data_IF_054186861322
#
_entry.id   IF_054186861322
#
_cell.length_a   1.000
_cell.length_b   1.000
_cell.length_c   1.000
_cell.angle_alpha   90.00
_cell.angle_beta   90.00
_cell.angle_gamma   90.00
#
_symmetry.space_group_name_H-M   'P 1'
#
loop_
_entity.id
_entity.type
_entity.pdbx_description
1 polymer ?
#
# COMPACT_ATOMS: atom_id res chain seq x y z
N UNK A 1 13.26 6.37 3.25
CA UNK A 1 12.92 7.57 3.36
C UNK A 1 11.48 7.25 2.29
N UNK A 2 12.04 6.87 1.68
CA UNK A 2 11.13 6.52 0.45
C UNK A 2 9.86 5.88 0.71
N UNK A 3 10.11 4.98 1.55
CA UNK A 3 8.16 4.38 2.18
C UNK A 3 7.04 5.16 2.38
N UNK A 4 7.29 6.15 3.38
CA UNK A 4 6.57 6.88 4.27
C UNK A 4 6.14 8.18 3.16
N UNK A 5 6.79 8.42 2.49
CA UNK A 5 6.80 9.64 1.27
C UNK A 5 5.30 9.16 0.32
N UNK A 6 5.08 7.50 -0.17
CA UNK A 6 4.69 6.52 -1.13
C UNK A 6 3.25 6.88 -0.12
N UNK A 7 3.02 6.41 1.07
CA UNK A 7 2.15 5.89 2.20
C UNK A 7 0.96 7.38 2.08
N UNK A 8 1.98 8.48 2.35
CA UNK A 8 0.70 9.96 2.63
C UNK A 8 0.54 10.40 1.15
N UNK A 9 1.51 9.92 -0.02
CA UNK A 9 1.05 10.51 -0.70
C UNK A 9 -0.12 10.28 -1.37
N UNK A 10 -0.39 8.49 -1.07
CA UNK A 10 -1.46 7.22 -1.88
C UNK A 10 -2.52 8.16 -0.72
N UNK A 11 -2.23 8.80 0.66
CA UNK A 11 -3.62 8.85 1.68
C UNK A 11 -4.26 10.06 0.86
N UNK A 12 -3.15 11.18 0.18
CA UNK A 12 -3.99 12.32 0.05
C UNK A 12 -4.54 12.69 -1.34
N UNK A 13 -4.04 11.84 -2.53
CA UNK A 13 -4.53 11.70 -3.91
C UNK A 13 -5.69 10.75 -3.95
N UNK A 14 -6.09 9.99 -2.86
CA UNK A 14 -7.70 9.38 -3.73
C UNK A 14 -8.40 10.00 -3.84
N UNK A 15 -8.60 11.36 -4.45
CA UNK A 15 -9.77 12.08 -5.18
C UNK A 15 -9.33 12.12 -6.34
N UNK A 16 -7.58 11.50 -7.02
CA UNK A 16 -7.82 11.84 -8.41
C UNK A 16 -7.29 10.49 -8.60
N UNK A 17 -8.13 9.47 -9.62
CA UNK A 17 -7.82 8.16 -10.52
C UNK A 17 -6.49 8.19 -11.69
N UNK A 18 -5.78 9.03 -10.71
CA UNK A 18 -4.21 8.88 -11.47
C UNK A 18 -3.24 7.69 -11.71
N UNK A 19 -2.67 7.56 -12.92
CA UNK A 19 -1.85 6.17 -13.28
C UNK A 19 -0.76 6.42 -12.02
N UNK A 20 -0.37 4.93 -11.72
CA UNK A 20 0.58 5.22 -10.81
C UNK A 20 1.61 4.27 -11.58
N UNK A 21 3.14 4.61 -10.86
CA UNK A 21 4.04 4.21 -11.44
C UNK A 21 4.75 3.89 -10.56
N UNK A 22 5.22 2.38 -10.38
CA UNK A 22 5.89 1.80 -9.02
C UNK A 22 7.39 1.64 -9.36
N UNK A 23 7.78 1.42 -8.48
CA UNK A 23 10.16 1.20 -9.08
C UNK A 23 10.24 0.52 -7.89
N UNK A 24 10.70 -0.73 -8.78
CA UNK A 24 11.29 -1.93 -8.56
C UNK A 24 9.82 -2.89 -7.40
N UNK A 25 10.60 -3.94 -6.71
CA UNK A 25 9.46 -4.71 -6.18
C UNK A 25 9.88 -5.32 -5.16
N UNK A 26 11.15 -4.91 -4.18
CA UNK A 26 11.36 -5.06 -3.27
C UNK A 26 11.14 -4.55 -1.66
N UNK A 27 10.59 -3.71 -2.30
CA UNK A 27 9.85 -3.00 -0.77
C UNK A 27 8.45 -3.37 -1.00
N UNK A 28 7.82 -4.20 -0.11
CA UNK A 28 6.28 -4.50 -0.10
C UNK A 28 5.75 -4.05 1.29
N UNK A 29 4.85 -3.21 1.01
CA UNK A 29 3.50 -3.43 2.16
C UNK A 29 2.80 -4.61 1.99
N UNK A 30 2.45 -4.41 3.07
CA UNK A 30 1.27 -5.88 3.70
C UNK A 30 -0.21 -6.00 2.27
N UNK A 31 -0.55 -4.43 1.80
CA UNK A 31 -1.54 -5.12 0.78
C UNK A 31 -0.64 -5.26 -1.00
N UNK A 32 0.50 -4.56 -1.10
CA UNK A 32 1.22 -4.69 -2.07
C UNK A 32 0.84 -6.44 -3.12
N UNK A 33 0.88 -7.57 -2.03
CA UNK A 33 0.78 -8.52 -2.31
C UNK A 33 -0.43 -8.91 -3.73
N UNK A 34 -1.95 -7.68 -3.60
CA UNK A 34 -2.98 -7.79 -4.01
C UNK A 34 -2.89 -7.12 -5.05
N UNK A 35 -2.01 -6.32 -5.21
CA UNK A 35 -1.63 -5.18 -6.52
C UNK A 35 -0.91 -5.96 -7.48
N UNK A 36 -1.08 -5.71 -8.49
CA UNK A 36 -0.40 -6.74 -9.86
C UNK A 36 -0.06 -5.43 -10.93
N UNK A 37 1.33 -5.88 -11.32
CA UNK A 37 2.03 -4.72 -12.29
C UNK A 37 1.14 -5.10 -13.72
N UNK A 38 1.05 -4.08 -14.53
CA UNK A 38 0.14 -3.64 -15.63
C UNK A 38 -1.64 -3.90 -15.52
N UNK A 39 -1.96 -5.02 -14.53
CA UNK A 39 -3.56 -4.70 -13.89
C UNK A 39 -3.43 -2.90 -13.21
N UNK A 40 -2.92 -2.74 -12.02
CA UNK A 40 -3.50 -1.89 -11.22
C UNK A 40 -2.18 -0.89 -11.19
N UNK A 41 -1.19 -0.93 -11.85
CA UNK A 41 -0.06 -0.10 -11.77
C UNK A 41 0.96 -0.20 -13.04
N UNK A 42 1.94 0.87 -13.54
CA UNK A 42 2.67 0.39 -14.41
C UNK A 42 4.35 -0.14 -13.64
N UNK A 43 4.57 -0.52 -13.72
CA UNK A 43 5.92 -1.31 -13.19
C UNK A 43 7.29 -0.53 -13.58
N UNK A 44 8.37 0.45 -13.08
CA UNK A 44 9.40 0.67 -13.53
C UNK A 44 10.60 -0.01 -12.74
N UNK A 45 11.84 0.19 -13.92
CA UNK A 45 12.54 -0.60 -13.76
C UNK A 45 13.54 0.51 -12.54
N UNK A 46 14.30 -0.30 -10.97
CA UNK A 46 14.92 0.33 -10.46
C UNK A 46 15.99 1.32 -10.60
N UNK A 47 16.79 1.21 -11.74
CA UNK A 47 17.43 2.37 -12.21
C UNK A 47 16.85 3.04 -13.35
N UNK A 48 15.75 3.51 -13.59
CA UNK A 48 14.86 4.10 -14.13
C UNK A 48 14.93 4.41 -15.42
N UNK A 49 15.82 3.32 -16.28
CA UNK A 49 16.08 3.29 -17.31
C UNK A 49 15.08 3.31 -18.49
N UNK A 50 13.97 3.24 -18.25
CA UNK A 50 13.08 2.97 -19.01
C UNK A 50 11.64 3.71 -18.67
N UNK A 51 12.04 4.81 -17.78
CA UNK A 51 10.91 6.21 -18.02
C UNK A 51 10.38 6.39 -18.98
N UNK A 52 11.26 7.07 -19.69
CA UNK A 52 11.01 8.17 -20.60
C UNK A 52 9.86 7.19 -21.47
N UNK A 53 10.71 5.65 -22.22
CA UNK A 53 10.00 5.05 -22.89
C UNK A 53 8.48 4.41 -22.14
N UNK A 54 8.10 4.31 -21.21
CA UNK A 54 6.53 4.11 -20.34
C UNK A 54 6.06 5.55 -20.38
N UNK A 55 6.48 6.96 -20.29
CA UNK A 55 6.02 7.76 -20.28
C UNK A 55 5.01 8.11 -21.67
N UNK A 56 6.25 7.73 -22.56
CA UNK A 56 5.43 8.02 -24.19
C UNK A 56 4.41 6.99 -24.72
N UNK A 57 4.78 5.94 -23.84
CA UNK A 57 3.73 4.70 -23.91
C UNK A 57 2.13 5.31 -23.10
N UNK A 58 2.07 5.55 -21.91
CA UNK A 58 1.13 5.78 -21.35
C UNK A 58 0.34 7.30 -21.93
N UNK A 59 1.05 8.14 -22.85
CA UNK A 59 0.66 9.41 -23.59
C UNK A 59 0.41 8.82 -24.75
N UNK A 60 0.89 7.87 -25.57
CA UNK A 60 0.19 7.65 -26.61
C UNK A 60 -0.84 6.32 -26.65
N UNK A 61 -0.85 6.03 -25.34
CA UNK A 61 -2.21 4.84 -25.04
C UNK A 61 -2.94 5.43 -24.36
N UNK A 62 -3.67 6.36 -23.85
CA UNK A 62 -4.07 7.18 -23.20
C UNK A 62 -5.64 6.31 -22.43
N UNK A 63 -6.16 5.42 -23.40
CA UNK A 63 -7.56 4.58 -22.86
C UNK A 63 -6.81 3.24 -22.15
N UNK A 64 -5.99 2.74 -22.62
CA UNK A 64 -5.44 1.90 -21.79
C UNK A 64 -4.91 2.13 -20.18
N UNK A 65 -4.39 3.31 -19.94
CA UNK A 65 -3.49 4.07 -19.38
C UNK A 65 -4.87 4.42 -18.24
N UNK A 66 -5.69 5.04 -18.56
CA UNK A 66 -7.07 5.63 -17.56
C UNK A 66 -7.15 4.30 -17.28
N UNK A 67 -7.42 3.11 -18.05
CA UNK A 67 -7.82 1.90 -17.75
C UNK A 67 -7.23 1.33 -16.45
N UNK A 68 -5.91 1.18 -16.32
CA UNK A 68 -4.84 0.78 -15.58
C UNK A 68 -5.40 1.41 -14.45
N UNK A 69 -5.55 3.18 -14.41
CA UNK A 69 -5.37 3.85 -13.46
C UNK A 69 -7.11 3.64 -12.55
N UNK A 70 -7.67 3.84 -13.16
CA UNK A 70 -9.16 3.30 -12.95
C UNK A 70 -9.04 1.72 -11.95
N UNK A 71 -8.65 0.44 -12.25
CA UNK A 71 -8.44 -0.40 -11.62
C UNK A 71 -7.59 0.07 -10.26
N UNK A 72 -6.72 0.59 -10.60
CA UNK A 72 -5.85 0.74 -9.55
C UNK A 72 -6.35 1.50 -8.41
N UNK A 73 -7.26 2.26 -8.50
CA UNK A 73 -8.25 3.29 -8.04
C UNK A 73 -9.22 2.22 -7.31
N UNK A 74 -9.87 1.67 -8.12
CA UNK A 74 -11.24 0.37 -7.59
C UNK A 74 -10.65 -0.56 -6.65
N UNK A 75 -9.22 -1.04 -6.96
CA UNK A 75 -8.98 -1.81 -6.04
C UNK A 75 -8.67 -1.19 -4.34
N UNK A 76 -7.95 -0.32 -4.62
CA UNK A 76 -8.10 0.54 -3.50
C UNK A 76 -8.84 0.86 -2.85
N UNK A 77 -9.86 1.77 -3.46
CA UNK A 77 -10.76 2.21 -3.01
C UNK A 77 -11.68 0.79 -2.06
N UNK A 78 -12.23 -0.65 -2.87
CA UNK A 78 -12.78 -1.59 -2.42
C UNK A 78 -12.02 -2.38 -1.44
N UNK A 79 -10.94 -2.44 -1.52
CA UNK A 79 -10.06 -3.77 -0.28
C UNK A 79 -8.97 -3.39 0.07
N UNK A 80 -8.94 -1.81 0.84
CA UNK A 80 -8.24 -1.20 1.67
C UNK A 80 -8.95 -0.13 2.79
N UNK A 81 -10.13 -1.10 2.52
CA UNK A 81 -10.84 0.17 3.82
C UNK A 81 -10.36 0.27 5.17
N UNK A 82 -10.87 0.76 6.13
CA UNK A 82 -10.26 0.92 7.26
C UNK A 82 -10.72 -0.34 8.32
N UNK A 83 -11.49 -0.75 7.72
CA UNK A 83 -12.07 -1.91 8.05
C UNK A 83 -11.33 -3.00 8.12
N UNK A 84 -11.05 -3.49 6.94
CA UNK A 84 -9.53 -4.33 6.24
C UNK A 84 -8.25 -4.16 7.23
N UNK A 85 -7.96 -2.88 7.26
CA UNK A 85 -6.67 -2.63 7.73
C UNK A 85 -6.64 -2.91 9.37
N UNK A 86 -8.01 -2.82 9.85
CA UNK A 86 -8.36 -3.14 11.53
C UNK A 86 -8.56 -4.84 11.52
N UNK A 87 -9.09 -5.51 10.68
CA UNK A 87 -9.41 -7.05 10.72
C UNK A 87 -7.74 -7.21 10.58
N UNK A 88 -6.77 -7.17 9.24
CA UNK A 88 -5.38 -7.45 9.29
C UNK A 88 -4.73 -7.19 10.50
N UNK A 89 -4.73 -6.31 11.27
CA UNK A 89 -3.65 -5.89 12.67
C UNK A 89 -4.66 -6.75 13.82
N UNK A 90 -5.91 -7.11 13.70
CA UNK A 90 -6.34 -7.90 14.77
C UNK A 90 -5.47 -9.49 14.40
N UNK A 91 -6.19 -9.47 13.16
CA UNK A 91 -5.44 -11.24 13.05
C UNK A 91 -4.01 -11.42 12.98
N UNK A 92 -3.21 -10.09 12.51
CA UNK A 92 -1.62 -10.61 12.92
C UNK A 92 -1.07 -10.34 14.39
N UNK A 93 -1.79 -9.73 15.22
CA UNK A 93 -1.67 -9.30 16.71
C UNK A 93 -2.02 -10.56 17.54
N UNK A 94 -2.99 -11.45 16.92
CA UNK A 94 -3.73 -12.73 17.37
C UNK A 94 -2.97 -13.76 17.17
N UNK A 95 -2.36 -13.96 15.81
CA UNK A 95 -1.55 -15.46 15.43
C UNK A 95 -0.31 -14.93 15.84
N UNK A 96 0.44 -13.80 15.79
CA UNK A 96 2.12 -13.45 16.85
C UNK A 96 1.74 -14.06 18.33
N UNK A 97 0.82 -13.53 18.85
CA UNK A 97 0.98 -13.70 20.12
C UNK A 97 0.67 -15.52 20.80
N UNK A 98 0.21 -16.35 19.75
CA UNK A 98 0.64 -17.89 20.14
C UNK A 98 2.00 -18.39 20.07
N UNK A 99 2.74 -17.54 18.97
CA UNK A 99 4.26 -18.01 19.05
C UNK A 99 5.25 -17.45 20.29
N UNK A 100 4.56 -16.89 21.10
CA UNK A 100 4.99 -16.47 22.34
C UNK A 100 5.13 -17.72 23.14
N UNK A 101 6.71 -17.52 23.15
CA UNK A 101 6.92 -18.80 24.24
C UNK A 101 7.00 -18.73 25.52
N UNK A 102 6.93 -17.59 26.36
CA UNK A 102 7.07 -16.73 27.70
C UNK A 102 5.47 -16.17 27.67
N UNK A 103 5.01 -15.77 28.87
CA UNK A 103 3.97 -14.96 29.35
C UNK A 103 4.77 -13.75 29.85
N UNK A 104 4.25 -12.56 29.40
CA UNK A 104 3.93 -11.24 29.44
C UNK A 104 3.75 -10.62 30.77
N UNK A 105 4.61 -10.07 31.14
CA UNK A 105 4.71 -9.43 32.25
C UNK A 105 5.12 -7.43 32.01
N UNK A 106 3.86 -6.83 32.59
CA UNK A 106 3.93 -5.17 32.39
C UNK A 106 5.34 -4.74 33.17
N UNK A 107 5.94 -4.26 31.95
CA UNK A 107 7.08 -2.98 32.57
C UNK A 107 6.48 -2.08 33.14
N UNK A 108 6.83 -1.81 34.48
CA UNK A 108 6.00 -0.68 35.47
C UNK A 108 6.85 0.63 34.62
N UNK A 109 7.91 0.80 33.60
CA UNK A 109 8.32 2.10 33.34
C UNK A 109 7.32 2.54 32.04
N UNK A 110 6.48 1.74 31.54
CA UNK A 110 5.93 1.96 30.33
C UNK A 110 4.27 2.93 30.54
N UNK A 111 3.75 3.74 29.77
CA UNK A 111 2.87 4.75 30.04
C UNK A 111 2.12 3.50 29.46
N UNK A 112 1.02 3.75 30.01
CA UNK A 112 -0.86 3.24 29.50
C UNK A 112 -1.48 4.16 28.64
N UNK A 113 -1.56 3.75 26.92
CA UNK A 113 -2.10 4.17 26.47
C UNK A 113 -3.82 4.00 26.30
N UNK A 114 -4.83 4.29 26.50
CA UNK A 114 -6.02 4.22 26.65
C UNK A 114 -6.58 4.42 25.35
N UNK A 115 -7.72 3.77 24.91
CA UNK A 115 -8.47 4.40 23.33
C UNK A 115 -9.43 5.31 23.89
N UNK A 116 -8.57 5.95 22.65
CA UNK A 116 -9.67 7.67 22.41
C UNK A 116 -11.41 7.32 21.94
N UNK A 117 -11.75 7.66 23.17
CA UNK A 117 -13.24 7.24 22.96
C UNK A 117 -13.56 8.08 21.71
N UNK A 118 -14.53 7.11 20.77
CA UNK A 118 -15.04 7.63 19.76
C UNK A 118 -16.26 8.49 19.88
#
# INVERSE_FOLDING_TARGET
MSVITLQILLEHHQQKKSLVFHVGDEWLEFFYHQLKPWIHYIPLSTDLSNVMELINFAVENEDIAQAIAQRGFDFIWNHLKMEDIICYWENLLINYSKLLKYKPVKNGRFKVIKPKKM
#
